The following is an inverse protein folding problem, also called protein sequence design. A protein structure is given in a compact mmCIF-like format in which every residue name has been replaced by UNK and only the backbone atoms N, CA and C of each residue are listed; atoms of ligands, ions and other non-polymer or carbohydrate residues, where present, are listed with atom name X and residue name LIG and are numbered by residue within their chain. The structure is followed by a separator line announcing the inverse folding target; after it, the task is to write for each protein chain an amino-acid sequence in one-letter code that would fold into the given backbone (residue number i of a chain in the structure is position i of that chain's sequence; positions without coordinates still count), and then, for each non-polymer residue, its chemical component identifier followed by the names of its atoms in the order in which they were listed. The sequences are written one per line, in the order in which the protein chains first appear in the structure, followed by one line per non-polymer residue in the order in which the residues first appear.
data_IF_866518450771
#
_entry.id   IF_866518450771
#
_cell.length_a   1.000
_cell.length_b   1.000
_cell.length_c   1.000
_cell.angle_alpha   90.00
_cell.angle_beta   90.00
_cell.angle_gamma   90.00
#
_symmetry.space_group_name_H-M   'P 1'
#
loop_
_entity.id
_entity.type
_entity.pdbx_description
1 polymer ?
#
# COMPACT_ATOMS: atom_id res chain seq x y z
N UNK A 1 8.26 -41.87 -43.19
CA UNK A 1 7.85 -40.53 -43.39
C UNK A 1 9.65 -40.20 -43.90
N UNK A 2 9.74 -38.79 -44.29
CA UNK A 2 11.18 -38.51 -44.34
C UNK A 2 11.56 -37.45 -43.22
N UNK A 3 12.38 -36.94 -42.45
CA UNK A 3 12.21 -35.75 -41.37
C UNK A 3 11.72 -34.37 -42.44
N UNK A 4 12.18 -34.41 -43.56
CA UNK A 4 11.60 -33.41 -44.26
C UNK A 4 10.06 -33.20 -44.52
N UNK A 5 9.15 -34.31 -44.79
CA UNK A 5 8.20 -34.50 -44.81
C UNK A 5 6.83 -33.68 -43.51
N UNK A 6 7.48 -34.23 -42.21
CA UNK A 6 7.04 -33.46 -41.06
C UNK A 6 7.41 -32.16 -40.64
N UNK A 7 8.78 -31.68 -41.28
CA UNK A 7 8.30 -30.14 -40.88
C UNK A 7 7.83 -29.24 -40.71
N UNK A 8 6.56 -29.14 -41.58
CA UNK A 8 5.41 -28.60 -41.78
C UNK A 8 4.69 -28.75 -40.48
N UNK A 9 4.49 -29.65 -40.17
CA UNK A 9 3.55 -30.29 -39.37
C UNK A 9 4.70 -29.61 -37.98
N UNK A 10 5.91 -29.82 -37.40
CA UNK A 10 6.78 -29.69 -36.29
C UNK A 10 6.80 -28.01 -36.49
N UNK A 11 6.38 -27.14 -37.52
CA UNK A 11 6.71 -25.99 -37.41
C UNK A 11 5.43 -25.49 -36.66
N UNK A 12 4.16 -25.73 -37.51
CA UNK A 12 2.48 -25.42 -37.24
C UNK A 12 2.68 -25.36 -35.36
N UNK A 13 3.26 -27.26 -35.12
CA UNK A 13 3.01 -27.47 -33.54
C UNK A 13 4.04 -26.29 -32.42
N UNK A 14 5.49 -25.98 -32.87
CA UNK A 14 6.08 -24.96 -32.66
C UNK A 14 5.31 -23.76 -32.52
N UNK A 15 4.56 -23.29 -33.75
CA UNK A 15 3.69 -22.11 -33.46
C UNK A 15 2.35 -22.00 -32.64
N UNK A 16 1.86 -23.23 -32.48
CA UNK A 16 0.65 -23.97 -31.15
C UNK A 16 1.20 -23.54 -29.93
N UNK A 17 2.55 -24.19 -29.73
CA UNK A 17 3.05 -24.03 -28.35
C UNK A 17 3.18 -22.54 -27.83
N UNK A 18 4.11 -22.15 -28.86
CA UNK A 18 4.36 -20.58 -28.97
C UNK A 18 3.39 -19.36 -28.03
N UNK A 19 2.22 -19.96 -28.80
CA UNK A 19 1.24 -19.25 -28.60
C UNK A 19 0.59 -19.26 -27.05
N UNK A 20 1.31 -20.34 -25.94
CA UNK A 20 0.30 -20.89 -25.43
C UNK A 20 0.79 -19.61 -23.64
N UNK A 21 1.86 -19.19 -24.35
CA UNK A 21 2.08 -17.83 -23.26
C UNK A 21 3.14 -16.57 -24.38
N UNK A 22 1.92 -15.77 -24.17
CA UNK A 22 2.66 -14.40 -25.47
C UNK A 22 2.90 -13.23 -24.15
N UNK A 23 4.51 -13.00 -24.14
CA UNK A 23 5.51 -12.65 -23.50
C UNK A 23 5.65 -11.41 -24.37
N UNK A 24 4.88 -10.07 -23.60
CA UNK A 24 5.16 -8.87 -24.78
C UNK A 24 6.23 -7.62 -22.94
N UNK A 25 7.67 -7.23 -23.98
CA UNK A 25 8.00 -6.33 -23.04
C UNK A 25 7.78 -4.96 -23.88
N UNK A 26 7.62 -3.59 -22.67
CA UNK A 26 7.52 -2.35 -23.38
C UNK A 26 7.55 -1.53 -21.64
N UNK A 27 7.68 0.18 -22.05
CA UNK A 27 7.45 1.00 -21.20
C UNK A 27 5.77 1.11 -20.81
N UNK A 28 5.65 1.61 -19.55
CA UNK A 28 3.96 1.79 -19.67
C UNK A 28 3.46 0.91 -18.65
N UNK A 29 2.28 0.88 -18.69
CA UNK A 29 1.45 -0.30 -18.07
C UNK A 29 0.15 -0.65 -18.95
N UNK A 30 0.40 -1.82 -18.93
CA UNK A 30 -0.60 -3.21 -19.55
C UNK A 30 -1.77 -2.71 -19.60
N UNK A 31 -2.66 -2.35 -17.97
CA UNK A 31 -4.03 -1.29 -17.81
C UNK A 31 -4.22 0.00 -17.98
N UNK A 32 -3.36 0.63 -19.07
CA UNK A 32 -3.22 1.99 -19.93
C UNK A 32 -2.68 1.42 -20.80
N UNK A 33 -3.28 0.78 -21.40
CA UNK A 33 -2.88 0.52 -23.00
C UNK A 33 -1.88 2.02 -23.43
N UNK A 34 -2.75 3.55 -23.68
CA UNK A 34 -1.84 4.27 -23.76
C UNK A 34 -0.52 4.65 -23.66
N UNK A 35 0.13 4.10 -22.56
CA UNK A 35 1.28 4.47 -21.80
C UNK A 35 2.48 3.58 -22.85
N UNK A 36 1.72 2.21 -23.46
CA UNK A 36 2.51 1.19 -23.59
C UNK A 36 3.12 1.34 -25.17
N UNK A 37 3.12 2.42 -25.62
CA UNK A 37 3.44 2.87 -27.30
C UNK A 37 3.06 1.75 -28.30
N UNK A 38 1.78 1.62 -28.55
CA UNK A 38 1.09 0.78 -28.75
C UNK A 38 1.21 -0.82 -29.21
N UNK A 39 1.83 -1.34 -27.79
CA UNK A 39 2.08 -3.00 -27.72
C UNK A 39 1.05 -3.47 -27.13
N UNK A 40 0.60 -2.41 -26.61
CA UNK A 40 -1.41 -3.27 -25.70
C UNK A 40 -2.11 -2.83 -26.74
N UNK A 41 -2.39 -3.39 -27.28
CA UNK A 41 -4.16 -3.24 -28.57
C UNK A 41 -5.53 -3.81 -27.51
N UNK A 42 -5.29 -4.01 -26.37
CA UNK A 42 -6.72 -4.88 -25.72
C UNK A 42 -7.12 -5.70 -26.06
N UNK A 43 -6.78 -6.94 -27.13
CA UNK A 43 -7.42 -7.89 -27.43
C UNK A 43 -6.55 -9.25 -27.19
N UNK A 44 -5.33 -8.95 -26.32
CA UNK A 44 -4.57 -9.73 -25.83
C UNK A 44 -5.22 -11.08 -24.96
N UNK A 45 -5.05 -11.87 -25.22
CA UNK A 45 -5.56 -13.26 -24.80
C UNK A 45 -5.31 -13.13 -23.38
N UNK A 46 -6.00 -13.84 -22.37
CA UNK A 46 -5.72 -14.33 -20.69
C UNK A 46 -4.71 -15.49 -20.71
N UNK A 47 -3.55 -15.02 -19.90
CA UNK A 47 -2.75 -15.81 -19.94
C UNK A 47 -1.40 -14.84 -20.13
N UNK A 48 -1.22 -14.16 -20.74
CA UNK A 48 -0.35 -12.95 -21.19
C UNK A 48 0.42 -12.60 -20.71
N UNK A 49 0.97 -12.13 -20.64
CA UNK A 49 2.34 -11.63 -19.76
C UNK A 49 2.81 -10.60 -20.25
N UNK A 50 2.69 -9.04 -19.56
CA UNK A 50 3.42 -8.21 -20.08
C UNK A 50 4.26 -7.22 -19.01
N UNK A 51 5.68 -7.27 -19.09
CA UNK A 51 7.43 -7.36 -18.69
C UNK A 51 7.30 -5.34 -18.75
N UNK A 52 7.47 -4.58 -17.78
CA UNK A 52 7.36 -2.97 -18.17
C UNK A 52 8.75 -2.43 -17.63
N UNK A 53 9.34 -2.29 -18.83
CA UNK A 53 10.84 -2.15 -18.26
C UNK A 53 10.94 -0.83 -17.77
N UNK A 54 9.68 -0.06 -17.43
CA UNK A 54 9.90 1.21 -16.51
C UNK A 54 9.24 1.14 -15.34
N UNK A 55 8.68 -0.06 -15.13
CA UNK A 55 7.76 -0.28 -13.55
C UNK A 55 6.35 0.45 -13.71
N UNK A 56 6.08 0.94 -14.81
CA UNK A 56 4.54 2.01 -15.42
C UNK A 56 5.02 2.69 -14.28
N UNK A 57 6.41 3.05 -13.95
CA UNK A 57 6.69 4.48 -12.75
C UNK A 57 6.18 4.59 -11.71
N UNK A 58 5.54 3.22 -11.47
CA UNK A 58 4.75 3.26 -9.96
C UNK A 58 5.37 1.83 -8.87
N UNK A 59 6.50 1.01 -9.64
CA UNK A 59 6.89 -0.17 -9.49
C UNK A 59 6.06 -1.03 -9.64
N UNK A 60 5.13 -1.40 -10.69
CA UNK A 60 4.79 -2.50 -11.52
C UNK A 60 5.60 -2.98 -12.34
N UNK A 61 6.09 -4.18 -12.12
CA UNK A 61 7.39 -4.27 -13.59
C UNK A 61 6.16 -5.91 -14.24
N UNK A 62 5.67 -6.68 -13.32
CA UNK A 62 4.98 -7.49 -14.21
C UNK A 62 3.56 -7.60 -14.15
N UNK A 63 3.03 -7.43 -15.22
CA UNK A 63 1.39 -8.01 -15.16
C UNK A 63 1.07 -9.37 -16.10
N UNK A 64 -0.37 -9.92 -15.73
CA UNK A 64 -0.54 -11.14 -16.55
C UNK A 64 -2.37 -10.38 -16.31
N UNK A 65 -2.75 -10.41 -18.22
CA UNK A 65 -3.78 -10.62 -18.25
C UNK A 65 -4.81 -11.75 -17.72
N UNK A 66 -5.35 -11.60 -16.79
CA UNK A 66 -6.25 -12.84 -16.08
C UNK A 66 -7.82 -12.21 -15.71
N UNK A 67 -8.79 -13.25 -16.53
CA UNK A 67 -9.98 -12.66 -16.92
C UNK A 67 -10.64 -11.75 -17.36
N UNK A 68 -9.46 -10.89 -18.73
CA UNK A 68 -10.33 -9.99 -19.26
C UNK A 68 -9.39 -8.66 -18.63
N UNK A 69 -8.57 -8.42 -17.48
CA UNK A 69 -8.13 -7.59 -16.92
C UNK A 69 -6.49 -7.72 -16.57
N UNK A 70 -5.65 -6.88 -16.65
CA UNK A 70 -4.28 -6.85 -16.44
C UNK A 70 -4.17 -6.92 -14.91
N UNK A 71 -3.16 -7.72 -14.44
CA UNK A 71 -3.17 -7.86 -12.40
C UNK A 71 -1.67 -7.88 -12.74
N UNK A 72 -1.40 -6.69 -11.64
CA UNK A 72 0.02 -7.09 -11.49
C UNK A 72 0.74 -8.65 -10.57
N UNK A 73 1.42 -9.10 -11.26
CA UNK A 73 1.96 -9.78 -10.51
C UNK A 73 3.62 -10.20 -9.73
N UNK A 74 4.16 -8.77 -10.63
CA UNK A 74 5.40 -8.63 -9.93
C UNK A 74 4.92 -6.70 -9.61
N UNK A 75 5.26 -6.36 -8.35
CA UNK A 75 5.18 -5.34 -8.39
C UNK A 75 5.39 -4.93 -6.73
N UNK A 76 6.34 -3.55 -6.48
CA UNK A 76 6.70 -3.35 -5.74
C UNK A 76 6.50 -1.49 -5.39
N UNK A 77 6.09 -1.04 -5.17
CA UNK A 77 5.65 0.66 -4.90
C UNK A 77 6.64 1.41 -4.34
N UNK A 78 7.96 0.72 -3.85
CA UNK A 78 8.75 1.49 -2.22
C UNK A 78 7.82 2.16 -1.61
N UNK A 79 9.15 2.77 -0.86
CA UNK A 79 7.96 3.45 0.58
C UNK A 79 7.12 5.00 -0.26
N UNK A 80 6.17 4.69 -0.53
CA UNK A 80 5.20 5.94 -0.29
C UNK A 80 5.11 6.84 0.78
N UNK A 81 4.99 7.89 0.75
CA UNK A 81 4.30 8.71 2.22
C UNK A 81 3.07 9.66 1.90
N UNK A 82 2.00 9.18 2.59
CA UNK A 82 0.86 9.81 2.48
C UNK A 82 0.97 11.21 3.04
N UNK A 83 -0.12 11.81 2.87
CA UNK A 83 -0.28 13.09 3.95
C UNK A 83 -0.53 13.03 4.84
N UNK A 84 0.06 13.73 5.97
CA UNK A 84 0.01 13.55 7.46
C UNK A 84 -0.04 14.15 8.44
N UNK A 85 -1.19 14.18 10.03
CA UNK A 85 -1.00 15.30 10.27
C UNK A 85 -0.69 14.61 11.74
N UNK A 86 -0.93 15.69 12.40
CA UNK A 86 -0.51 15.71 14.19
C UNK A 86 0.54 14.86 14.48
N UNK A 87 1.53 14.37 13.80
CA UNK A 87 2.82 13.66 13.83
C UNK A 87 4.06 14.44 14.60
N UNK A 88 4.88 14.16 15.66
CA UNK A 88 6.06 15.04 16.07
C UNK A 88 6.90 15.21 14.84
N UNK A 89 7.48 16.38 14.85
CA UNK A 89 8.55 16.92 13.69
C UNK A 89 9.43 15.89 13.64
N UNK A 90 9.54 15.47 12.27
CA UNK A 90 10.55 14.59 11.93
C UNK A 90 9.39 12.97 11.96
N UNK A 91 8.63 12.75 12.95
CA UNK A 91 7.69 11.82 11.96
C UNK A 91 7.30 11.35 10.92
N UNK A 92 7.56 10.45 10.45
CA UNK A 92 6.59 9.85 9.39
C UNK A 92 5.58 8.64 9.59
N UNK A 93 5.00 8.53 8.59
CA UNK A 93 4.30 7.08 8.13
C UNK A 93 4.34 7.51 6.80
N UNK A 94 4.55 5.97 6.11
CA UNK A 94 5.01 5.47 4.80
C UNK A 94 4.37 4.08 4.56
N UNK A 95 3.65 4.02 3.14
CA UNK A 95 3.02 2.67 3.07
C UNK A 95 3.88 1.88 1.65
N UNK A 96 4.09 0.95 1.85
CA UNK A 96 4.48 0.02 0.88
C UNK A 96 3.71 -0.96 0.15
N UNK A 97 3.21 -1.08 -0.82
CA UNK A 97 2.75 -2.38 -1.47
C UNK A 97 3.64 -3.03 -1.99
N UNK A 98 3.04 -4.66 -1.87
CA UNK A 98 4.03 -5.46 -2.93
C UNK A 98 3.16 -6.53 -2.96
N UNK A 99 2.62 -6.92 -3.93
CA UNK A 99 1.23 -7.97 -4.57
C UNK A 99 -0.36 -7.38 -3.72
N UNK A 100 -0.61 -8.03 -2.98
CA UNK A 100 -1.91 -7.80 -2.06
C UNK A 100 -1.67 -6.94 -0.97
N UNK A 101 -0.38 -6.76 -0.39
CA UNK A 101 -0.49 -6.90 0.50
C UNK A 101 0.45 -5.16 0.83
N UNK A 102 -0.33 -4.55 1.85
CA UNK A 102 0.68 -2.90 2.04
C UNK A 102 1.24 -3.37 3.49
N UNK A 103 2.47 -2.55 3.40
CA UNK A 103 3.10 -2.57 4.95
C UNK A 103 2.98 -0.96 5.18
N UNK A 104 3.03 -0.75 6.62
CA UNK A 104 2.86 0.08 7.20
C UNK A 104 4.23 0.66 8.16
N UNK A 105 4.97 1.74 7.43
CA UNK A 105 6.44 2.02 8.27
C UNK A 105 5.99 3.52 8.92
N UNK A 106 6.43 3.41 10.40
CA UNK A 106 6.49 4.44 10.91
C UNK A 106 7.55 4.83 11.92
N UNK A 107 8.10 6.09 12.10
CA UNK A 107 9.29 6.20 12.89
C UNK A 107 9.81 7.77 12.25
N UNK A 108 10.67 7.48 12.47
CA UNK A 108 11.30 9.24 11.45
C UNK A 108 12.11 10.04 12.72
N UNK A 109 12.19 9.87 14.15
CA UNK A 109 12.52 10.34 15.20
C UNK A 109 14.00 9.46 15.79
N UNK A 110 15.01 9.90 16.68
CA UNK A 110 15.88 8.85 17.30
C UNK A 110 15.99 8.12 17.36
N UNK A 111 16.97 7.20 16.89
CA UNK A 111 16.88 5.44 17.27
C UNK A 111 15.54 4.90 16.75
N UNK A 112 14.99 5.25 15.35
CA UNK A 112 13.50 4.37 14.95
C UNK A 112 12.27 5.29 15.49
N UNK A 113 12.61 6.08 16.96
CA UNK A 113 11.28 6.21 17.49
C UNK A 113 10.50 7.04 16.51
N UNK A 114 9.13 7.28 17.30
CA UNK A 114 7.82 7.78 16.40
C UNK A 114 7.06 8.39 17.46
N UNK A 115 6.29 9.55 17.25
CA UNK A 115 5.83 10.27 17.99
C UNK A 115 4.37 11.17 17.29
N UNK A 116 3.56 11.63 18.47
CA UNK A 116 1.99 12.42 18.03
C UNK A 116 2.29 12.99 18.74
N UNK A 117 1.53 14.59 18.22
CA UNK A 117 1.21 16.06 18.77
C UNK A 117 0.31 15.67 19.97
N UNK A 118 0.21 16.27 21.01
CA UNK A 118 -0.88 16.08 22.01
C UNK A 118 -1.46 17.30 21.42
N UNK A 119 -2.84 17.49 22.64
CA UNK A 119 -3.49 18.46 22.53
C UNK A 119 -3.01 20.02 22.23
N UNK A 120 -2.51 20.02 23.43
CA UNK A 120 -1.53 21.63 23.57
C UNK A 120 -0.65 21.84 22.26
N UNK A 121 -0.26 21.59 22.14
CA UNK A 121 1.15 21.22 20.95
C UNK A 121 1.08 21.94 19.88
N UNK A 122 1.58 23.11 19.35
CA UNK A 122 1.75 23.72 18.10
C UNK A 122 1.40 22.53 16.79
N UNK A 123 0.37 23.28 16.42
CA UNK A 123 0.03 22.41 14.81
C UNK A 123 -0.90 21.07 15.13
N UNK A 124 -0.79 21.13 16.29
CA UNK A 124 -2.45 19.74 16.73
C UNK A 124 -4.06 20.39 15.95
N UNK A 125 -4.18 19.35 15.74
CA UNK A 125 -5.09 19.45 14.50
C UNK A 125 -6.52 18.60 15.33
N UNK A 126 -7.58 18.54 15.88
CA UNK A 126 -8.60 17.55 16.51
C UNK A 126 -10.15 17.60 15.12
N UNK A 127 -10.12 16.50 15.24
CA UNK A 127 -11.80 16.29 14.33
C UNK A 127 -12.59 15.48 15.13
N UNK A 128 -11.75 14.26 15.68
CA UNK A 128 -13.38 13.52 16.74
C UNK A 128 -12.87 14.02 18.24
N UNK A 129 -13.38 13.48 19.29
CA UNK A 129 -13.44 13.22 20.60
C UNK A 129 -12.53 11.99 20.94
N UNK A 130 -11.56 11.70 21.91
CA UNK A 130 -10.57 10.71 22.07
C UNK A 130 -9.72 10.32 20.98
N UNK A 131 -9.80 10.99 19.66
CA UNK A 131 -8.75 10.40 18.17
C UNK A 131 -8.10 11.72 17.95
N UNK A 132 -7.06 11.15 17.55
CA UNK A 132 -5.58 11.71 16.56
C UNK A 132 -5.48 11.49 15.32
N UNK A 133 -6.06 11.83 14.74
CA UNK A 133 -6.16 11.71 13.20
C UNK A 133 -4.60 12.02 12.98
N UNK A 134 -4.29 10.89 11.94
CA UNK A 134 -2.53 10.72 11.48
C UNK A 134 -2.76 10.78 10.04
N UNK A 135 -3.81 9.93 9.43
CA UNK A 135 -3.90 10.52 8.21
C UNK A 135 -5.65 10.71 7.95
N UNK A 136 -5.78 11.72 7.29
CA UNK A 136 -7.43 12.06 6.92
C UNK A 136 -8.59 11.14 6.83
N UNK A 137 -9.80 11.70 6.76
CA UNK A 137 -10.31 10.23 5.56
C UNK A 137 -10.45 11.00 4.79
N UNK A 138 -10.59 9.66 3.19
CA UNK A 138 -9.67 9.45 2.14
C UNK A 138 -8.35 9.94 1.99
N UNK A 139 -7.50 9.51 3.37
CA UNK A 139 -5.81 10.28 2.74
C UNK A 139 -5.48 9.08 2.53
N UNK A 140 -5.74 8.48 2.88
CA UNK A 140 -4.95 6.62 2.23
C UNK A 140 -5.42 6.76 0.62
N UNK A 141 -4.52 7.17 -0.03
CA UNK A 141 -4.72 6.98 -1.68
C UNK A 141 -5.10 5.65 -2.41
N UNK A 142 -5.79 5.43 -3.52
CA UNK A 142 -6.41 4.48 -3.99
C UNK A 142 -5.25 3.12 -4.07
N UNK A 143 -4.90 1.87 -4.26
CA UNK A 143 -4.00 1.54 -4.41
C UNK A 143 -3.13 0.88 -3.06
N UNK A 144 -3.22 1.63 -2.15
CA UNK A 144 -2.84 1.12 -0.63
C UNK A 144 -4.04 1.16 0.53
N UNK A 145 -5.44 1.22 0.17
CA UNK A 145 -6.83 1.14 0.80
C UNK A 145 -6.94 -0.29 1.66
N UNK A 146 -6.94 -0.27 2.26
CA UNK A 146 -7.18 -1.68 3.22
C UNK A 146 -8.66 -2.02 2.79
N UNK A 147 -8.71 -3.68 2.68
CA UNK A 147 -10.25 -3.98 2.22
C UNK A 147 -10.91 -4.53 3.20
N UNK A 148 -10.84 -4.39 4.51
CA UNK A 148 -11.29 -4.19 6.18
C UNK A 148 -10.83 -2.90 6.95
N UNK A 149 -11.14 -2.60 7.68
CA UNK A 149 -10.95 -1.85 8.85
C UNK A 149 -9.84 -2.40 9.63
N UNK A 150 -8.60 -2.51 9.72
CA UNK A 150 -7.57 -3.09 11.12
C UNK A 150 -7.34 -2.45 11.85
N UNK A 151 -7.82 -2.81 13.14
CA UNK A 151 -7.03 -2.59 14.88
C UNK A 151 -5.54 -2.53 14.98
N UNK A 152 -4.36 -1.99 15.47
CA UNK A 152 -3.47 -2.56 16.14
C UNK A 152 -2.98 -1.42 17.46
N UNK A 153 -2.18 -1.74 17.89
CA UNK A 153 -1.34 -1.05 19.63
C UNK A 153 -0.24 -0.49 19.24
N UNK A 154 -0.06 0.71 19.50
CA UNK A 154 0.89 1.18 20.01
C UNK A 154 1.81 1.41 20.92
N UNK A 155 3.39 0.81 20.95
CA UNK A 155 3.78 0.62 22.81
C UNK A 155 4.75 1.99 22.54
N UNK A 156 4.98 1.74 23.94
CA UNK A 156 5.38 2.88 24.53
C UNK A 156 7.21 2.17 24.66
N UNK A 157 8.45 2.66 24.71
CA UNK A 157 9.78 1.85 23.58
C UNK A 157 10.40 1.66 25.49
N UNK A 158 10.17 1.92 26.66
CA UNK A 158 10.80 1.75 27.52
C UNK A 158 10.02 0.79 28.58
N UNK A 159 8.72 0.51 28.64
CA UNK A 159 8.16 0.05 29.19
C UNK A 159 7.44 -0.98 28.53
N UNK A 160 7.58 -1.42 26.93
CA UNK A 160 6.78 -2.09 26.26
C UNK A 160 5.48 -2.48 26.37
N UNK A 161 4.71 -1.54 27.12
CA UNK A 161 3.16 -1.44 27.46
C UNK A 161 2.52 -0.48 25.81
N UNK A 162 1.23 -1.00 25.72
CA UNK A 162 0.30 -0.72 25.24
C UNK A 162 -0.11 0.94 25.58
N UNK A 163 -0.02 1.88 24.94
CA UNK A 163 -0.04 2.73 25.13
C UNK A 163 -1.13 4.02 23.70
N UNK A 164 -1.33 3.51 22.92
CA UNK A 164 -2.89 3.79 22.39
C UNK A 164 -3.15 2.80 21.26
N UNK A 165 -4.17 2.62 21.05
CA UNK A 165 -4.90 1.84 19.50
C UNK A 165 -4.67 2.31 18.17
N UNK A 166 -4.47 1.77 17.28
CA UNK A 166 -3.79 2.44 15.76
C UNK A 166 -5.12 1.64 15.46
N UNK A 167 -6.40 2.46 14.37
CA UNK A 167 -7.23 2.19 13.75
C UNK A 167 -6.74 2.56 12.18
N UNK A 168 -6.99 1.93 11.32
CA UNK A 168 -6.74 1.90 9.98
C UNK A 168 -8.15 2.07 9.36
N UNK A 169 -9.35 2.77 8.81
CA UNK A 169 -10.24 2.44 7.93
C UNK A 169 -10.16 2.28 6.64
N UNK A 170 -10.89 0.78 6.38
CA UNK A 170 -10.64 0.37 4.96
C UNK A 170 -11.69 1.11 3.93
N UNK A 171 -11.66 0.53 2.91
CA UNK A 171 -12.41 1.32 1.64
C UNK A 171 -13.91 1.27 2.48
N UNK A 172 -14.41 0.27 3.48
CA UNK A 172 -15.78 0.69 4.06
C UNK A 172 -16.00 1.72 5.07
N UNK A 173 -14.73 2.35 5.02
CA UNK A 173 -14.46 3.25 6.35
C UNK A 173 -13.94 4.41 6.29
N UNK A 174 -13.97 5.02 5.11
CA UNK A 174 -13.29 6.20 4.68
C UNK A 174 -11.66 6.25 4.69
N UNK A 175 -10.83 5.05 4.47
CA UNK A 175 -9.43 5.11 4.58
C UNK A 175 -8.71 6.36 4.63
N UNK A 176 -9.10 6.18 6.28
CA UNK A 176 -8.30 6.70 7.11
C UNK A 176 -7.22 6.57 8.08
N UNK A 177 -6.52 6.78 8.97
CA UNK A 177 -5.69 6.48 10.49
C UNK A 177 -5.78 7.12 11.48
N UNK A 178 -5.79 6.90 12.68
CA UNK A 178 -5.92 7.35 13.77
C UNK A 178 -5.60 6.99 14.77
N UNK A 179 -4.78 7.33 15.55
CA UNK A 179 -4.76 6.52 17.19
C UNK A 179 -5.99 7.04 18.26
N UNK A 180 -6.00 6.31 18.98
CA UNK A 180 -6.56 6.18 20.26
C UNK A 180 -6.00 5.97 21.55
N UNK A 181 -4.98 7.18 22.20
CA UNK A 181 -4.33 7.05 23.45
C UNK A 181 -5.11 6.47 24.72
N UNK A 182 -4.34 5.55 25.46
CA UNK A 182 -4.63 5.19 26.71
C UNK A 182 -4.41 6.10 27.69
N UNK A 183 -5.36 6.09 28.62
CA UNK A 183 -5.18 6.83 29.87
C UNK A 183 -4.98 6.27 31.06
N UNK A 184 -3.91 6.58 31.93
CA UNK A 184 -3.43 5.90 33.21
C UNK A 184 -4.64 5.22 34.04
N UNK A 185 -5.62 6.06 34.03
CA UNK A 185 -6.91 5.63 34.45
C UNK A 185 -8.17 5.12 33.44
N UNK A 186 -8.41 4.60 33.29
CA UNK A 186 -9.51 3.79 31.94
C UNK A 186 -10.72 4.62 32.13
N UNK A 187 -10.99 4.71 33.58
CA UNK A 187 -12.38 5.47 33.35
C UNK A 187 -12.59 6.84 32.57
N UNK A 188 -11.26 7.72 32.62
CA UNK A 188 -11.11 8.59 31.88
C UNK A 188 -11.36 8.63 30.40
N UNK A 189 -12.45 9.45 29.57
CA UNK A 189 -12.89 9.22 28.79
C UNK A 189 -12.45 10.59 28.40
N UNK A 190 -13.47 10.96 26.53
CA UNK A 190 -13.07 12.07 26.02
C UNK A 190 -11.82 12.53 25.64
N UNK A 191 -11.64 13.89 25.50
CA UNK A 191 -10.74 14.37 25.07
C UNK A 191 -9.39 14.70 26.59
N UNK A 192 -9.79 13.99 27.70
CA UNK A 192 -9.02 14.05 28.83
C UNK A 192 -7.90 12.89 28.50
N UNK A 193 -8.81 11.98 27.63
CA UNK A 193 -7.68 10.87 27.69
C UNK A 193 -5.97 11.32 26.46
N UNK A 194 -6.51 12.29 25.41
CA UNK A 194 -5.43 12.85 25.02
C UNK A 194 -4.13 13.65 25.62
N UNK A 195 -3.15 13.01 25.82
CA UNK A 195 -1.80 13.99 26.74
C UNK A 195 -1.99 15.73 26.07
N UNK A 196 -1.75 16.36 26.99
CA UNK A 196 -1.41 17.74 26.89
C UNK A 196 0.13 17.97 25.87
N UNK A 197 0.91 17.48 26.27
CA UNK A 197 2.17 16.87 25.63
C UNK A 197 2.40 15.34 24.67
N UNK A 198 2.00 15.20 23.55
CA UNK A 198 2.51 13.48 23.27
C UNK A 198 3.33 13.27 23.50
N UNK A 199 3.70 11.59 23.24
CA UNK A 199 5.16 11.44 23.14
C UNK A 199 5.80 11.00 21.67
N UNK A 200 7.02 10.37 22.12
CA UNK A 200 8.27 10.23 21.11
C UNK A 200 9.05 9.49 21.50
N UNK A 201 8.98 8.67 22.35
CA UNK A 201 9.11 7.40 22.62
C UNK A 201 8.66 6.21 22.50
N UNK A 202 7.74 6.15 21.43
CA UNK A 202 7.04 5.11 20.66
C UNK A 202 7.66 4.11 20.01
N UNK A 203 7.60 2.95 19.92
CA UNK A 203 7.96 2.09 19.14
C UNK A 203 6.51 0.86 18.56
N UNK A 204 6.30 1.71 16.95
CA UNK A 204 5.14 1.10 16.80
C UNK A 204 5.29 -0.34 15.99
N UNK A 205 4.36 -1.17 15.55
CA UNK A 205 4.39 -2.65 15.49
C UNK A 205 4.71 -2.58 13.83
N UNK A 206 5.29 -4.12 13.57
CA UNK A 206 5.27 -4.48 12.08
C UNK A 206 3.58 -4.07 11.66
N UNK A 207 3.29 -3.18 10.86
CA UNK A 207 1.78 -3.39 10.65
C UNK A 207 1.63 -3.37 8.84
N UNK A 208 0.60 -4.29 8.77
CA UNK A 208 -0.15 -5.02 7.27
C UNK A 208 -1.18 -5.28 7.24
N UNK A 209 -1.65 -4.78 5.86
CA UNK A 209 -3.40 -5.00 5.50
C UNK A 209 -3.34 -5.78 4.12
N UNK A 210 -4.44 -6.64 3.46
CA UNK A 210 -4.45 -6.76 2.56
C UNK A 210 -5.13 -5.63 1.53
N UNK A 211 -4.90 -5.32 -0.06
CA UNK A 211 -6.38 -4.50 -0.84
C UNK A 211 -6.22 -5.28 -1.87
N UNK A 212 -7.55 -5.04 -2.24
CA UNK A 212 -8.05 -5.12 -3.67
C UNK A 212 -7.80 -4.42 -4.67
N UNK A 213 -7.38 -3.04 -4.22
CA UNK A 213 -7.74 -1.89 -4.97
C UNK A 213 -6.75 -2.37 -6.10
N UNK A 214 -6.87 -1.49 -7.29
CA UNK A 214 -5.87 -1.97 -8.70
C UNK A 214 -4.45 -1.33 -8.18
N UNK A 215 -3.20 -1.32 -9.14
CA UNK A 215 -2.75 -0.87 -8.55
C UNK A 215 -2.30 0.83 -8.42
N UNK A 216 -1.53 1.53 -7.64
CA UNK A 216 -1.10 2.70 -7.52
C UNK A 216 -1.36 3.70 -8.89
N UNK A 217 -1.87 4.32 -8.98
CA UNK A 217 -1.51 5.15 -10.20
C UNK A 217 -0.31 6.46 -9.57
N UNK A 218 0.17 6.57 -8.79
CA UNK A 218 1.11 7.85 -7.97
C UNK A 218 1.84 7.14 -6.84
N UNK A 219 2.96 7.19 -6.84
CA UNK A 219 3.94 6.80 -5.84
C UNK A 219 5.23 7.80 -5.38
#
# INVERSE_FOLDING_TARGET
MSLLQQLPEVIEQIGRDIKAITVVLGSGRPDKPETTGGKITGNEPNGTIYESSDGGRVGAWKWQKRNGKWVVTDGDTGLFRPETRNLKPGAYIKLRRQGNFVTCHMGGLSWGLFGYLGKTEKGYSPRQAVRIDVISQEGIPRGFRADDSCGFLLFDDDTSRAVAGIYVGGVGDSNFMRFTPYHADPKVKGNEAIPDIGPKNLRPPAMMWTTSDPWPDRV
#
